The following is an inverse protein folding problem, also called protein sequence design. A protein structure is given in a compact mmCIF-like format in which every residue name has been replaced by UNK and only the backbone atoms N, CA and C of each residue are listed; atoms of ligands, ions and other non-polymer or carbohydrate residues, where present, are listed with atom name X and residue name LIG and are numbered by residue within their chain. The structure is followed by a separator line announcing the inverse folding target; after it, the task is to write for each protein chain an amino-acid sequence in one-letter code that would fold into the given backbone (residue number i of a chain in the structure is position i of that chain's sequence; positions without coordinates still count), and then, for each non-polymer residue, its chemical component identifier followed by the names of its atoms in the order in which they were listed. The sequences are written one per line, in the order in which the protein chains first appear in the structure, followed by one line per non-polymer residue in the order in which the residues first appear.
data_IF_735658955908
#
_entry.id   IF_735658955908
#
_cell.length_a   1.000
_cell.length_b   1.000
_cell.length_c   1.000
_cell.angle_alpha   90.00
_cell.angle_beta   90.00
_cell.angle_gamma   90.00
#
_symmetry.space_group_name_H-M   'P 1'
#
loop_
_entity.id
_entity.type
_entity.pdbx_description
1 polymer ?
#
# COMPACT_ATOMS: atom_id res chain seq x y z
N UNK A 1 -44.24 -18.89 26.77
CA UNK A 1 -43.22 -18.55 27.03
C UNK A 1 -42.26 -17.92 25.73
N UNK A 2 -41.48 -17.00 25.78
CA UNK A 2 -40.86 -16.49 24.72
C UNK A 2 -39.44 -16.77 24.53
N UNK A 3 -38.82 -17.42 23.67
CA UNK A 3 -37.62 -17.87 23.62
C UNK A 3 -37.31 -16.59 22.81
N UNK A 4 -35.71 -16.03 23.29
CA UNK A 4 -34.87 -14.78 22.31
C UNK A 4 -34.28 -15.30 20.82
N UNK A 5 -34.54 -15.34 20.17
CA UNK A 5 -33.77 -14.95 18.78
C UNK A 5 -32.28 -14.82 19.12
N UNK A 6 -30.96 -15.58 19.18
CA UNK A 6 -29.83 -14.83 19.45
C UNK A 6 -29.76 -14.56 17.70
N UNK A 7 -29.90 -13.60 17.47
CA UNK A 7 -28.46 -13.05 16.13
C UNK A 7 -27.46 -13.61 16.26
N UNK A 8 -26.60 -14.84 15.24
CA UNK A 8 -25.67 -14.80 15.49
C UNK A 8 -24.96 -13.86 14.56
N UNK A 9 -23.76 -13.08 15.15
CA UNK A 9 -23.32 -12.19 13.94
C UNK A 9 -21.80 -13.31 13.39
N UNK A 10 -22.19 -13.12 12.58
CA UNK A 10 -21.39 -14.04 11.77
C UNK A 10 -19.89 -13.17 11.38
N UNK A 11 -18.85 -13.26 12.35
CA UNK A 11 -17.52 -12.69 12.46
C UNK A 11 -17.17 -12.91 10.61
N UNK A 12 -17.10 -11.84 10.16
CA UNK A 12 -15.69 -11.97 9.06
C UNK A 12 -14.27 -12.46 9.24
N UNK A 13 -13.96 -14.03 8.36
CA UNK A 13 -12.95 -14.45 8.86
C UNK A 13 -12.06 -13.41 7.83
N UNK A 14 -10.96 -12.95 9.48
CA UNK A 14 -9.94 -11.90 9.09
C UNK A 14 -8.66 -12.82 8.09
N UNK A 15 -8.81 -13.72 7.85
CA UNK A 15 -8.07 -14.23 7.21
C UNK A 15 -8.25 -13.75 5.41
N UNK A 16 -10.01 -13.87 5.38
CA UNK A 16 -10.30 -13.45 3.47
C UNK A 16 -9.93 -12.17 3.23
N UNK A 17 -9.15 -11.02 4.50
CA UNK A 17 -9.09 -9.61 4.39
C UNK A 17 -7.64 -9.33 4.09
N UNK A 18 -6.60 -10.40 4.16
CA UNK A 18 -5.25 -10.26 3.81
C UNK A 18 -5.13 -10.71 2.68
N UNK A 19 -3.86 -9.75 2.26
CA UNK A 19 -3.33 -10.40 0.49
C UNK A 19 -2.67 -11.88 0.64
N UNK A 20 -3.09 -12.23 -0.59
CA UNK A 20 -2.47 -13.60 -1.01
C UNK A 20 -0.97 -13.65 -0.71
N UNK A 21 -0.15 -14.87 -0.42
CA UNK A 21 1.17 -14.87 -0.59
C UNK A 21 2.00 -14.28 0.72
N UNK A 22 1.50 -12.88 0.96
CA UNK A 22 2.57 -12.27 2.22
C UNK A 22 1.71 -11.91 3.24
N UNK A 23 0.11 -12.40 3.50
CA UNK A 23 -0.65 -12.18 4.43
C UNK A 23 -0.41 -10.99 5.32
N UNK A 24 -0.41 -9.70 4.11
CA UNK A 24 -0.78 -8.32 4.52
C UNK A 24 -1.93 -7.52 4.45
N UNK A 25 -2.26 -7.39 5.85
CA UNK A 25 -3.46 -6.75 5.75
C UNK A 25 -3.10 -5.00 5.43
N UNK A 26 -4.54 -4.44 5.12
CA UNK A 26 -4.56 -3.09 4.96
C UNK A 26 -4.96 -2.57 6.21
N UNK A 27 -4.00 -1.11 6.52
CA UNK A 27 -4.30 -0.82 8.05
C UNK A 27 -5.64 0.33 8.11
N UNK A 28 -6.29 0.04 8.80
CA UNK A 28 -6.76 1.24 9.20
C UNK A 28 -6.85 2.21 8.82
N UNK A 29 -6.11 2.77 9.83
CA UNK A 29 -5.10 4.43 9.49
C UNK A 29 -4.32 4.72 9.04
N UNK A 30 -4.02 4.32 8.08
CA UNK A 30 -3.31 4.24 6.82
C UNK A 30 -3.42 6.02 6.10
N UNK A 31 -4.91 6.56 6.02
CA UNK A 31 -5.21 7.62 5.41
C UNK A 31 -4.66 8.88 6.36
N UNK A 32 -4.29 8.60 7.50
CA UNK A 32 -3.86 9.64 8.51
C UNK A 32 -2.19 9.47 8.48
N UNK A 33 -1.73 8.67 8.17
CA UNK A 33 -0.36 8.43 7.78
C UNK A 33 0.31 10.01 6.75
N UNK A 34 1.26 10.14 7.29
CA UNK A 34 2.34 11.40 7.11
C UNK A 34 2.77 10.69 5.56
N UNK A 35 2.91 11.99 5.06
CA UNK A 35 2.87 11.99 3.20
C UNK A 35 4.70 11.49 3.39
N UNK A 36 5.05 10.23 2.28
CA UNK A 36 5.90 10.66 2.03
C UNK A 36 6.48 11.22 0.62
N UNK A 37 5.88 11.27 -0.45
CA UNK A 37 5.68 11.57 -1.72
C UNK A 37 4.98 12.08 -2.48
N UNK A 38 4.27 12.40 -3.26
CA UNK A 38 3.39 12.10 -4.21
C UNK A 38 4.18 12.01 -5.77
N UNK A 39 3.61 11.46 -6.32
CA UNK A 39 4.64 10.77 -8.30
C UNK A 39 3.03 10.97 -8.91
N UNK A 40 2.93 10.94 -10.08
CA UNK A 40 2.30 10.68 -11.51
C UNK A 40 2.97 9.51 -11.89
N UNK A 41 1.61 8.98 -12.15
CA UNK A 41 2.44 8.13 -13.70
C UNK A 41 1.70 7.86 -14.71
N UNK A 42 2.17 7.98 -16.30
CA UNK A 42 1.60 8.54 -17.67
C UNK A 42 1.02 7.57 -17.84
N UNK A 43 0.27 7.06 -19.06
CA UNK A 43 -0.36 6.17 -20.12
C UNK A 43 1.06 4.99 -20.00
N UNK A 44 -0.03 3.28 -20.01
CA UNK A 44 -1.19 3.17 -19.44
C UNK A 44 -1.81 3.38 -18.36
N UNK A 45 -1.38 3.53 -17.24
CA UNK A 45 -2.24 3.48 -16.29
C UNK A 45 -3.12 5.15 -15.99
N UNK A 46 -1.81 6.18 -16.41
CA UNK A 46 -2.53 7.56 -15.98
C UNK A 46 -2.88 8.08 -14.83
N UNK A 47 -1.94 7.75 -13.67
CA UNK A 47 -2.71 8.19 -12.23
C UNK A 47 -1.58 8.91 -11.84
N UNK A 48 -2.59 10.04 -10.99
CA UNK A 48 -1.54 10.56 -9.47
C UNK A 48 -1.74 9.75 -8.17
N UNK A 49 -0.52 9.38 -7.70
CA UNK A 49 -0.65 8.94 -6.65
C UNK A 49 -0.13 9.94 -5.05
N UNK A 50 0.01 8.83 -4.25
CA UNK A 50 0.22 9.32 -2.95
C UNK A 50 0.72 8.16 -1.73
N UNK A 51 2.40 8.57 -1.91
CA UNK A 51 2.86 7.35 -0.71
C UNK A 51 2.84 7.85 0.35
N UNK A 52 2.22 7.29 1.44
CA UNK A 52 2.56 8.08 2.89
C UNK A 52 3.10 6.41 3.41
N UNK A 53 3.70 6.77 5.20
CA UNK A 53 4.23 6.14 5.65
C UNK A 53 3.67 5.85 6.91
N UNK A 54 3.69 4.91 8.05
CA UNK A 54 3.64 4.92 9.00
C UNK A 54 4.75 5.76 10.05
N UNK A 55 4.84 5.87 11.01
CA UNK A 55 5.77 6.32 12.28
C UNK A 55 7.06 6.31 11.79
N UNK A 56 7.51 4.98 11.88
CA UNK A 56 8.57 3.93 11.29
C UNK A 56 9.40 4.76 10.12
N UNK A 57 8.42 4.57 9.51
CA UNK A 57 8.96 4.96 8.01
C UNK A 57 9.50 6.48 7.90
N UNK A 58 8.07 7.68 7.96
CA UNK A 58 8.53 8.59 8.55
C UNK A 58 9.91 8.80 9.14
N UNK A 59 10.16 7.72 10.01
CA UNK A 59 11.51 8.19 11.27
C UNK A 59 12.78 8.17 9.88
N UNK A 60 12.71 6.88 9.62
CA UNK A 60 13.55 6.65 8.43
C UNK A 60 13.76 7.36 7.58
N UNK A 61 12.93 7.55 6.68
CA UNK A 61 12.80 8.63 5.69
C UNK A 61 13.71 10.09 6.48
N UNK A 62 13.28 10.96 7.03
CA UNK A 62 13.44 11.95 7.92
C UNK A 62 15.30 12.21 8.64
N UNK A 63 15.77 11.10 8.68
CA UNK A 63 17.08 10.77 8.95
C UNK A 63 17.88 10.04 7.63
N UNK A 64 17.19 9.45 6.48
CA UNK A 64 18.11 8.66 5.65
C UNK A 64 18.57 7.75 6.05
N UNK A 65 17.79 6.99 6.65
CA UNK A 65 18.33 5.45 7.33
C UNK A 65 17.96 4.91 6.04
N UNK A 66 18.80 4.16 5.25
CA UNK A 66 18.69 2.68 5.21
C UNK A 66 19.86 1.37 5.22
N UNK A 67 19.57 0.68 5.48
CA UNK A 67 18.39 -0.27 5.19
C UNK A 67 16.56 0.28 5.92
N UNK A 68 15.61 0.12 5.38
CA UNK A 68 14.63 0.64 6.52
C UNK A 68 14.55 -0.73 7.60
N UNK A 69 14.28 -0.19 9.04
CA UNK A 69 14.11 -0.92 9.68
C UNK A 69 12.63 -1.32 9.59
N UNK A 70 12.82 -2.51 10.35
CA UNK A 70 11.75 -3.67 10.66
C UNK A 70 10.24 -3.07 11.62
N UNK A 71 9.37 -3.45 10.64
CA UNK A 71 8.39 -2.09 11.53
C UNK A 71 7.73 -1.10 10.24
N UNK A 72 8.72 -0.81 9.33
CA UNK A 72 8.29 0.13 7.91
C UNK A 72 6.87 -0.61 7.65
N UNK A 73 6.17 0.43 7.44
CA UNK A 73 4.94 0.20 6.38
C UNK A 73 4.76 1.71 5.95
N UNK A 74 4.27 1.29 3.91
CA UNK A 74 4.26 2.37 3.59
C UNK A 74 2.89 2.00 2.57
N UNK A 75 2.11 2.67 2.31
CA UNK A 75 1.29 2.79 1.66
C UNK A 75 0.73 4.26 0.13
N UNK A 76 0.77 2.60 -0.99
CA UNK A 76 0.51 3.87 -2.10
C UNK A 76 -0.53 3.91 -2.26
N UNK A 77 -1.38 5.25 -2.37
CA UNK A 77 -3.14 5.26 -3.27
C UNK A 77 -2.63 5.68 -4.11
N UNK A 78 -3.31 4.62 -5.11
CA UNK A 78 -3.44 6.06 -6.45
C UNK A 78 -5.12 6.07 -6.84
N UNK A 79 -5.12 7.14 -7.83
CA UNK A 79 -6.35 7.32 -8.35
C UNK A 79 -6.32 7.52 -9.87
N UNK A 80 -7.33 7.57 -10.66
CA UNK A 80 -7.17 7.94 -11.94
C UNK A 80 -7.06 9.71 -12.46
N UNK A 81 -6.23 9.83 -13.19
CA UNK A 81 -5.61 11.10 -13.63
C UNK A 81 -7.12 11.78 -14.23
N UNK A 82 -7.67 12.78 -13.67
CA UNK A 82 -8.63 13.76 -14.54
C UNK A 82 -8.31 15.03 -14.66
N UNK A 83 -9.00 15.55 -15.35
CA UNK A 83 -8.45 17.47 -15.64
C UNK A 83 -9.25 18.02 -14.44
N UNK A 84 -8.84 19.03 -14.12
CA UNK A 84 -9.45 19.84 -12.82
C UNK A 84 -10.78 20.60 -13.43
N UNK A 85 -11.86 20.61 -12.67
CA UNK A 85 -13.19 20.87 -13.66
C UNK A 85 -12.79 22.64 -13.04
N UNK A 86 -12.28 22.71 -11.95
CA UNK A 86 -12.37 24.23 -11.55
C UNK A 86 -10.89 25.10 -12.02
N UNK A 87 -9.80 24.34 -12.85
CA UNK A 87 -8.78 25.12 -13.17
C UNK A 87 -7.93 24.14 -14.27
N UNK A 88 -8.33 24.42 -15.39
CA UNK A 88 -8.42 23.61 -16.91
C UNK A 88 -6.92 23.06 -16.91
N UNK A 89 -5.40 24.21 -16.54
CA UNK A 89 -3.87 23.76 -16.55
C UNK A 89 -4.01 22.58 -15.52
N UNK A 90 -4.74 22.00 -14.60
CA UNK A 90 -4.40 21.18 -13.39
C UNK A 90 -5.07 19.99 -14.04
N UNK A 91 -4.32 18.69 -13.31
CA UNK A 91 -5.39 17.61 -13.33
C UNK A 91 -5.45 17.15 -12.00
N UNK A 92 -6.51 16.39 -11.45
CA UNK A 92 -6.45 15.96 -9.81
C UNK A 92 -7.42 14.62 -9.71
N UNK A 93 -7.32 14.23 -8.94
CA UNK A 93 -7.08 12.75 -8.73
C UNK A 93 -9.12 12.27 -9.09
N UNK A 94 -8.81 11.54 -9.55
CA UNK A 94 -10.38 11.59 -10.32
C UNK A 94 -10.90 9.73 -9.29
N UNK A 95 -11.29 8.74 -10.07
CA UNK A 95 -11.37 7.07 -9.15
C UNK A 95 -10.86 6.36 -8.50
N UNK A 96 -10.79 5.95 -7.69
CA UNK A 96 -9.99 5.36 -6.89
C UNK A 96 -9.56 4.43 -7.59
N UNK A 97 -8.00 3.81 -7.59
CA UNK A 97 -7.60 2.69 -8.45
C UNK A 97 -7.29 1.07 -7.40
N UNK A 98 -6.31 1.96 -6.29
CA UNK A 98 -6.01 0.74 -5.91
C UNK A 98 -5.03 1.43 -3.98
N UNK A 99 -5.15 0.56 -3.65
CA UNK A 99 -3.93 0.72 -2.73
C UNK A 99 -3.06 -0.57 -1.91
N UNK A 100 -1.71 0.21 -2.37
CA UNK A 100 -0.95 -0.86 -2.39
C UNK A 100 0.08 -0.53 -0.90
N UNK A 101 -0.28 -2.29 -0.24
CA UNK A 101 0.96 -1.66 0.75
C UNK A 101 2.28 -2.60 0.81
N UNK A 102 3.33 -2.04 1.54
CA UNK A 102 4.65 -2.87 1.71
C UNK A 102 4.86 -2.61 3.03
N UNK A 103 5.81 -3.95 3.48
CA UNK A 103 5.91 -4.16 4.98
C UNK A 103 6.93 -4.54 4.91
N UNK A 104 8.07 -3.84 5.83
CA UNK A 104 9.39 -4.74 6.51
C UNK A 104 9.14 -5.31 7.11
N UNK A 105 9.59 -6.94 7.30
CA UNK A 105 9.65 -7.61 8.64
C UNK A 105 10.72 -8.89 7.91
N UNK A 106 12.06 -8.75 8.64
CA UNK A 106 12.82 -9.60 7.76
C UNK A 106 12.67 -10.87 8.30
N UNK A 107 12.09 -11.55 10.02
CA UNK A 107 11.33 -12.86 10.05
C UNK A 107 10.14 -13.23 9.23
N UNK A 108 9.78 -12.19 9.41
CA UNK A 108 8.00 -12.81 8.49
C UNK A 108 8.12 -12.80 6.76
N UNK A 109 9.38 -11.97 6.53
CA UNK A 109 9.19 -12.47 4.60
C UNK A 109 10.77 -12.68 4.20
N UNK A 110 11.42 -13.84 4.89
CA UNK A 110 12.21 -14.10 4.21
C UNK A 110 12.61 -15.10 2.70
N UNK A 111 11.63 -14.94 2.01
CA UNK A 111 11.60 -15.50 0.88
C UNK A 111 11.49 -14.09 -0.52
N UNK A 112 11.53 -12.87 0.29
CA UNK A 112 11.32 -11.66 -0.14
C UNK A 112 12.41 -10.69 0.22
N UNK A 113 13.30 -11.30 1.19
CA UNK A 113 14.39 -10.44 1.55
C UNK A 113 14.16 -9.09 2.84
N UNK A 114 12.93 -9.80 3.35
CA UNK A 114 12.23 -8.94 4.96
C UNK A 114 11.11 -7.92 3.74
N UNK A 115 10.57 -8.55 2.87
CA UNK A 115 9.69 -7.72 1.96
C UNK A 115 8.21 -8.20 2.24
N UNK A 116 6.75 -7.84 2.55
CA UNK A 116 5.64 -8.47 2.36
C UNK A 116 4.93 -6.92 1.56
N UNK A 117 3.99 -7.70 0.82
CA UNK A 117 3.53 -6.67 -0.36
C UNK A 117 1.95 -7.17 0.02
N UNK A 118 0.79 -5.94 -0.21
CA UNK A 118 -0.67 -6.32 -0.44
C UNK A 118 -1.00 -5.25 -1.30
N UNK A 119 -2.33 -5.36 -2.36
CA UNK A 119 -2.93 -4.71 -3.53
C UNK A 119 -4.06 -4.69 -2.78
N UNK A 120 -4.69 -4.19 -2.73
CA UNK A 120 -6.70 -3.98 -2.06
C UNK A 120 -7.02 -2.86 -3.43
N UNK A 121 -8.00 -3.13 -3.77
CA UNK A 121 -9.45 -2.48 -4.60
C UNK A 121 -10.74 -2.54 -3.83
N UNK A 122 -11.33 -1.29 -4.02
CA UNK A 122 -12.49 -1.59 -2.67
C UNK A 122 -12.39 -1.86 -1.32
N UNK A 123 -11.04 -2.00 -0.87
CA UNK A 123 -10.74 -2.60 0.12
C UNK A 123 -10.36 -3.86 0.16
N UNK A 124 -10.46 -4.71 -0.64
CA UNK A 124 -10.27 -6.36 -0.67
C UNK A 124 -8.81 -6.50 -1.38
N UNK A 125 -8.08 -7.41 -1.01
CA UNK A 125 -6.77 -7.89 -1.51
C UNK A 125 -7.51 -8.38 -3.42
N UNK A 126 -6.04 -7.69 -4.15
CA UNK A 126 -6.35 -8.63 -5.25
C UNK A 126 -5.83 -10.36 -5.52
N UNK A 127 -6.14 -10.79 -6.39
CA UNK A 127 -5.56 -12.12 -6.75
C UNK A 127 -4.39 -12.60 -6.34
N UNK A 128 -3.78 -14.30 -6.67
CA UNK A 128 -2.35 -14.40 -5.71
C UNK A 128 -1.54 -14.02 -7.30
N UNK A 129 -1.97 -13.86 -8.65
CA UNK A 129 -0.79 -13.73 -9.90
C UNK A 129 -0.79 -12.57 -9.91
N UNK A 130 -1.63 -11.28 -9.60
CA UNK A 130 -1.03 -10.12 -9.10
C UNK A 130 0.09 -10.15 -7.98
N UNK A 131 -0.09 -10.14 -6.64
CA UNK A 131 0.80 -10.21 -5.99
C UNK A 131 1.73 -10.73 -6.64
N UNK A 132 2.06 -12.22 -7.11
CA UNK A 132 3.21 -12.57 -7.61
C UNK A 132 4.25 -11.91 -8.28
N UNK A 133 3.63 -10.53 -9.01
CA UNK A 133 4.21 -9.56 -9.77
C UNK A 133 5.54 -8.65 -8.53
N UNK A 134 4.79 -8.58 -7.71
CA UNK A 134 5.04 -7.61 -6.17
C UNK A 134 6.58 -7.37 -6.31
N UNK A 135 7.22 -8.61 -5.66
CA UNK A 135 8.43 -8.94 -5.61
C UNK A 135 9.23 -8.51 -6.83
N UNK A 136 8.90 -9.53 -7.72
CA UNK A 136 9.47 -9.39 -8.88
C UNK A 136 9.50 -8.13 -9.85
N UNK A 137 9.00 -7.01 -9.36
CA UNK A 137 9.34 -5.61 -9.99
C UNK A 137 10.51 -4.97 -9.00
N UNK A 138 9.79 -5.47 -7.90
CA UNK A 138 10.57 -4.57 -7.03
C UNK A 138 12.18 -4.45 -6.97
N UNK A 139 12.43 -6.23 -7.15
CA UNK A 139 13.97 -6.78 -6.77
C UNK A 139 14.71 -6.22 -7.91
N UNK A 140 14.43 -6.26 -9.56
CA UNK A 140 15.22 -5.82 -10.33
C UNK A 140 15.64 -3.92 -10.56
N UNK A 141 14.77 -3.58 -10.11
CA UNK A 141 14.65 -2.02 -10.58
C UNK A 141 15.24 -1.13 -9.09
N UNK A 142 14.74 -1.74 -8.30
CA UNK A 142 15.24 -0.83 -6.62
C UNK A 142 16.11 -1.71 -5.40
N UNK A 143 16.50 -2.51 -6.05
CA UNK A 143 17.50 -3.70 -4.77
C UNK A 143 18.19 -2.90 -3.93
N UNK A 144 18.47 -1.76 -4.23
CA UNK A 144 19.74 -0.34 -3.73
C UNK A 144 19.40 0.00 -3.11
N UNK A 145 17.77 0.53 -3.45
CA UNK A 145 17.34 1.44 -2.26
C UNK A 145 16.29 0.63 -1.10
N UNK A 146 16.69 -0.41 -1.00
CA UNK A 146 16.37 -1.25 -0.13
C UNK A 146 14.92 -2.03 -0.60
N UNK A 147 14.07 -2.05 -1.92
CA UNK A 147 13.10 -2.64 -2.59
C UNK A 147 11.96 -0.95 -2.54
N UNK A 148 12.30 -0.03 -2.63
CA UNK A 148 11.53 0.96 -2.33
C UNK A 148 11.54 2.12 -3.56
N UNK A 149 10.74 2.15 -4.43
CA UNK A 149 10.81 3.22 -5.42
C UNK A 149 10.90 4.84 -4.86
N UNK A 150 10.29 4.63 -3.54
CA UNK A 150 9.65 5.88 -3.27
C UNK A 150 10.79 6.61 -2.74
N UNK A 151 10.97 7.95 -2.92
CA UNK A 151 12.38 9.01 -2.32
C UNK A 151 11.10 9.93 -1.64
N UNK A 152 11.95 10.36 -0.28
CA UNK A 152 11.33 11.55 0.04
C UNK A 152 11.05 12.95 -0.50
N UNK A 153 9.89 13.38 -0.76
CA UNK A 153 9.99 14.92 -1.25
C UNK A 153 10.54 15.76 -0.19
N UNK A 154 11.23 16.69 -1.13
CA UNK A 154 11.47 18.07 0.00
C UNK A 154 10.74 18.64 0.86
#
# INVERSE_FOLDING_TARGET
VSFPLALAVASADEGDLASPIYGVNLPDDYRRWELIAPAEESAPLDEIRAVVGNAVAVAAYRTGTLAFPDGTVLAKLAWKRVPSPEFAPASVPGTATAVQVMVKDAQRYPESDGRGFGRFVDGKPVDRAQHETCFACHEPNVRDHDYVFTRFAP
#
